data_IF_672827406013
#
_entry.id   IF_672827406013
#
_cell.length_a   1.000
_cell.length_b   1.000
_cell.length_c   1.000
_cell.angle_alpha   90.00
_cell.angle_beta   90.00
_cell.angle_gamma   90.00
#
_symmetry.space_group_name_H-M   'P 1'
#
loop_
_entity.id
_entity.type
_entity.pdbx_description
1 polymer ?
#
# COMPACT_ATOMS: atom_id res chain seq x y z
N UNK A 1 5.08 64.75 2.85
CA UNK A 1 5.76 63.74 3.19
C UNK A 1 5.85 63.17 4.76
N UNK A 2 5.01 62.27 5.08
CA UNK A 2 4.60 61.07 6.22
C UNK A 2 5.21 59.80 6.15
N UNK A 3 5.81 59.59 7.46
CA UNK A 3 6.68 58.63 7.52
C UNK A 3 6.15 57.19 8.09
N UNK A 4 6.13 56.30 7.08
CA UNK A 4 5.44 55.20 7.96
C UNK A 4 6.68 54.29 8.80
N UNK A 5 6.78 54.57 9.82
CA UNK A 5 7.13 53.14 10.74
C UNK A 5 6.85 51.97 10.66
N UNK A 6 7.53 51.02 10.67
CA UNK A 6 7.49 49.25 10.47
C UNK A 6 8.30 49.57 11.67
N UNK A 7 6.76 48.65 12.22
CA UNK A 7 7.22 48.01 13.84
C UNK A 7 7.93 46.31 13.27
N UNK A 8 9.11 46.68 13.65
CA UNK A 8 10.00 44.95 13.98
C UNK A 8 9.15 44.18 15.29
N UNK A 9 8.37 43.53 14.73
CA UNK A 9 8.06 42.00 15.71
C UNK A 9 9.30 41.48 16.38
N UNK A 10 9.52 41.33 17.77
CA UNK A 10 10.52 40.56 18.43
C UNK A 10 9.88 39.19 17.90
N UNK A 11 10.65 38.09 17.52
CA UNK A 11 10.25 36.97 17.88
C UNK A 11 11.12 35.84 18.55
N UNK A 12 11.79 36.42 19.44
CA UNK A 12 12.70 36.04 20.56
C UNK A 12 11.95 35.41 22.21
N UNK A 13 10.68 35.10 22.08
CA UNK A 13 9.65 34.87 23.29
C UNK A 13 9.26 34.00 23.42
N UNK A 14 9.02 32.89 21.95
CA UNK A 14 8.20 31.40 22.60
C UNK A 14 9.16 29.97 22.60
N UNK A 15 10.31 30.18 22.37
CA UNK A 15 11.37 29.37 22.35
C UNK A 15 11.67 29.14 23.77
N UNK A 16 11.92 29.57 24.73
CA UNK A 16 12.17 29.12 26.14
C UNK A 16 11.29 28.29 26.87
N UNK A 17 9.87 28.39 27.29
CA UNK A 17 9.15 27.37 27.45
C UNK A 17 9.20 26.07 27.16
N UNK A 18 9.17 26.14 25.37
CA UNK A 18 9.30 24.44 24.97
C UNK A 18 10.62 24.00 25.33
N UNK A 19 11.95 24.45 25.34
CA UNK A 19 12.87 24.10 25.88
C UNK A 19 12.99 23.29 27.47
N UNK A 20 12.40 24.30 27.99
CA UNK A 20 11.93 23.69 29.35
C UNK A 20 11.54 22.29 29.52
N UNK A 21 10.27 22.32 28.37
CA UNK A 21 9.29 21.68 28.59
C UNK A 21 10.24 20.16 28.21
N UNK A 22 11.24 19.65 27.31
CA UNK A 22 11.81 19.06 26.73
C UNK A 22 12.77 18.81 27.72
N UNK A 23 13.32 19.25 28.31
CA UNK A 23 14.23 19.00 29.78
C UNK A 23 13.59 18.25 30.62
N UNK A 24 12.48 18.43 30.92
CA UNK A 24 11.57 17.88 32.62
C UNK A 24 11.34 16.81 31.71
N UNK A 25 10.82 16.88 30.33
CA UNK A 25 10.38 15.26 29.74
C UNK A 25 11.51 14.35 29.75
N UNK A 26 13.10 14.87 29.97
CA UNK A 26 14.27 14.27 29.37
C UNK A 26 14.12 13.64 30.98
N UNK A 27 14.59 14.63 31.52
CA UNK A 27 14.73 14.46 33.79
C UNK A 27 13.83 13.42 34.23
N UNK A 28 12.72 13.45 33.67
CA UNK A 28 11.59 12.27 34.13
C UNK A 28 11.92 10.97 33.53
N UNK A 29 12.23 10.70 32.22
CA UNK A 29 12.83 9.68 31.49
C UNK A 29 14.11 8.76 32.53
N UNK A 30 15.18 9.51 32.34
CA UNK A 30 16.10 9.51 32.75
C UNK A 30 15.69 8.33 34.51
N UNK A 31 15.11 9.50 35.55
CA UNK A 31 14.69 8.88 36.70
C UNK A 31 13.80 7.81 36.95
N UNK A 32 12.94 7.45 36.17
CA UNK A 32 12.32 6.09 35.27
C UNK A 32 12.85 4.89 35.00
N UNK A 33 14.03 5.88 34.32
CA UNK A 33 15.14 4.29 33.96
C UNK A 33 15.77 4.06 34.81
N UNK A 34 16.54 5.01 35.86
CA UNK A 34 17.38 4.58 36.64
C UNK A 34 16.66 3.94 38.25
N UNK A 35 15.40 4.32 37.96
CA UNK A 35 14.69 3.72 39.29
C UNK A 35 14.46 1.88 39.22
N UNK A 36 14.05 2.02 37.57
CA UNK A 36 14.11 0.76 37.18
C UNK A 36 15.24 -0.44 37.35
N UNK A 37 16.15 0.16 36.37
CA UNK A 37 17.32 -0.73 36.50
C UNK A 37 18.41 -0.80 38.31
N UNK A 38 17.34 0.01 39.48
CA UNK A 38 17.71 -0.67 40.71
C UNK A 38 16.57 -1.36 41.10
N UNK A 39 15.28 -0.98 40.90
CA UNK A 39 14.71 -2.30 41.13
C UNK A 39 15.30 -3.70 40.46
N UNK A 40 15.62 -3.51 39.20
CA UNK A 40 16.28 -5.05 38.89
C UNK A 40 17.46 -5.27 39.73
N UNK A 41 18.24 -4.98 40.06
CA UNK A 41 19.52 -4.94 40.40
C UNK A 41 19.38 -5.20 42.19
N UNK A 42 18.03 -4.77 42.97
CA UNK A 42 17.86 -5.49 44.54
C UNK A 42 17.50 -6.78 44.43
N UNK A 43 16.77 -7.14 42.96
CA UNK A 43 15.92 -8.62 42.94
C UNK A 43 17.60 -9.79 42.74
N UNK A 44 18.47 -9.51 42.16
CA UNK A 44 19.52 -10.57 42.16
C UNK A 44 20.47 -10.40 43.00
N UNK A 45 20.14 -9.75 44.00
CA UNK A 45 21.46 -10.44 45.30
C UNK A 45 20.77 -11.55 46.01
N UNK A 46 19.92 -11.97 45.86
CA UNK A 46 19.07 -13.52 46.79
C UNK A 46 19.74 -14.48 46.18
N UNK A 47 20.83 -14.53 44.87
CA UNK A 47 22.31 -15.71 44.36
C UNK A 47 23.29 -16.00 45.05
N UNK A 48 23.49 -15.59 45.69
CA UNK A 48 24.84 -15.52 46.85
C UNK A 48 24.60 -16.74 48.13
N UNK A 49 24.07 -17.56 48.14
CA UNK A 49 24.16 -18.72 49.07
C UNK A 49 25.05 -19.84 48.75
N UNK A 50 26.17 -19.66 48.56
CA UNK A 50 27.26 -20.33 47.60
C UNK A 50 28.34 -20.32 48.57
N UNK A 51 28.44 -19.54 50.18
CA UNK A 51 29.61 -20.02 51.17
C UNK A 51 29.06 -19.84 52.16
N UNK A 52 28.54 -21.45 52.86
CA UNK A 52 28.66 -21.39 54.12
C UNK A 52 28.40 -23.24 54.48
N UNK A 53 29.22 -24.03 53.51
CA UNK A 53 29.33 -25.36 53.60
C UNK A 53 30.96 -25.62 54.13
N UNK A 54 30.75 -25.19 56.21
CA UNK A 54 31.82 -25.25 56.80
C UNK A 54 31.41 -25.47 58.38
N UNK A 55 30.40 -25.78 58.52
CA UNK A 55 29.77 -25.79 60.14
C UNK A 55 28.24 -26.01 59.77
N UNK A 56 27.81 -27.75 59.76
CA UNK A 56 26.60 -27.92 60.85
C UNK A 56 26.45 -29.10 59.49
N UNK A 57 26.97 -30.33 60.07
CA UNK A 57 26.88 -31.75 59.77
C UNK A 57 25.39 -32.24 60.28
N UNK A 58 23.86 -31.40 60.19
CA UNK A 58 22.89 -32.44 60.14
C UNK A 58 22.02 -32.46 58.55
N UNK A 59 22.13 -33.46 58.36
CA UNK A 59 21.83 -34.34 57.48
C UNK A 59 20.13 -34.05 57.22
N UNK A 60 19.71 -32.84 57.46
CA UNK A 60 18.17 -32.48 56.96
C UNK A 60 18.00 -32.91 55.21
N UNK A 61 17.72 -33.91 54.62
CA UNK A 61 17.77 -33.82 53.49
C UNK A 61 16.57 -33.21 53.01
N UNK A 62 16.74 -31.87 52.66
CA UNK A 62 15.28 -31.13 52.23
C UNK A 62 15.51 -31.53 50.69
N UNK A 63 14.23 -32.28 50.28
CA UNK A 63 14.12 -32.93 48.72
C UNK A 63 13.43 -31.71 48.36
N UNK A 64 14.44 -30.69 47.55
CA UNK A 64 13.86 -29.61 46.68
C UNK A 64 13.08 -30.08 45.43
N UNK A 65 11.88 -30.07 45.74
CA UNK A 65 11.39 -30.57 44.49
C UNK A 65 10.81 -29.93 43.33
N UNK A 66 11.60 -29.84 42.36
CA UNK A 66 11.93 -28.80 41.30
C UNK A 66 10.43 -28.86 40.36
N UNK A 67 9.36 -28.20 40.74
CA UNK A 67 8.11 -28.43 40.18
C UNK A 67 8.12 -28.62 38.64
N UNK A 68 7.60 -29.47 37.93
CA UNK A 68 7.69 -29.16 36.48
C UNK A 68 6.78 -27.90 35.89
N UNK A 69 7.01 -26.87 35.15
CA UNK A 69 6.41 -26.24 34.38
C UNK A 69 5.76 -25.68 32.84
N UNK A 70 4.92 -25.78 32.30
CA UNK A 70 4.82 -25.86 31.05
C UNK A 70 5.38 -24.74 30.95
N UNK A 71 6.01 -25.16 29.33
CA UNK A 71 6.48 -24.29 28.10
C UNK A 71 5.89 -23.06 27.80
N UNK A 72 6.53 -21.90 27.84
CA UNK A 72 6.07 -20.60 27.22
C UNK A 72 6.34 -20.65 25.96
N UNK A 73 5.52 -20.64 24.97
CA UNK A 73 5.46 -20.42 23.19
C UNK A 73 5.25 -18.95 22.99
N UNK A 74 6.43 -18.45 21.58
CA UNK A 74 5.96 -16.93 21.01
C UNK A 74 6.45 -17.50 19.49
N UNK A 75 5.53 -16.94 19.25
CA UNK A 75 5.18 -17.61 17.31
C UNK A 75 5.52 -16.71 16.70
N UNK A 76 6.90 -16.21 15.22
CA UNK A 76 6.63 -15.61 14.70
C UNK A 76 6.65 -16.04 13.39
N UNK A 77 5.87 -15.37 12.19
CA UNK A 77 5.73 -15.78 10.85
C UNK A 77 6.07 -14.94 10.13
N UNK A 78 6.69 -15.63 8.98
CA UNK A 78 7.17 -14.95 7.84
C UNK A 78 7.13 -15.63 6.03
N UNK A 79 6.44 -14.85 5.25
CA UNK A 79 7.28 -13.28 5.06
C UNK A 79 6.15 -12.73 5.65
N UNK A 80 6.34 -10.68 5.98
CA UNK A 80 5.15 -10.17 5.94
C UNK A 80 4.71 -9.40 4.65
N UNK A 81 4.14 -9.69 4.04
CA UNK A 81 3.67 -8.47 2.56
C UNK A 81 3.26 -7.62 2.99
N UNK A 82 3.05 -6.80 4.18
CA UNK A 82 2.58 -5.47 4.06
C UNK A 82 3.27 -4.90 5.69
N UNK A 83 4.70 -5.15 5.63
CA UNK A 83 5.44 -4.89 6.52
C UNK A 83 5.09 -3.35 7.20
N UNK A 84 4.63 -2.04 6.76
CA UNK A 84 4.38 -0.90 7.00
C UNK A 84 3.07 -0.39 8.10
N UNK A 85 2.38 -1.93 7.99
CA UNK A 85 1.28 -1.61 8.98
C UNK A 85 1.53 -2.13 10.53
N UNK A 86 1.92 -1.43 11.17
CA UNK A 86 2.48 -2.21 12.79
C UNK A 86 1.00 -3.16 13.16
N UNK A 87 1.76 -4.25 13.84
CA UNK A 87 1.16 -5.62 14.33
C UNK A 87 -0.33 -6.03 13.56
N UNK A 88 -0.42 -5.78 12.15
CA UNK A 88 -1.20 -7.12 11.56
C UNK A 88 0.34 -7.62 10.23
N UNK A 89 -0.15 -8.59 9.80
CA UNK A 89 0.62 -9.79 9.41
C UNK A 89 0.25 -9.87 7.98
N UNK A 90 0.29 -9.78 7.11
CA UNK A 90 -0.56 -9.89 5.60
C UNK A 90 0.62 -10.99 4.71
N UNK A 91 -0.33 -12.24 4.67
CA UNK A 91 0.10 -12.92 3.22
C UNK A 91 -0.70 -12.80 2.20
N UNK A 92 0.22 -12.51 1.06
CA UNK A 92 -0.33 -12.19 -0.16
C UNK A 92 0.48 -12.96 -1.22
N UNK A 93 -0.15 -13.68 -1.62
CA UNK A 93 0.40 -14.96 -2.62
C UNK A 93 0.37 -13.84 -4.36
N UNK A 94 1.14 -14.12 -5.23
CA UNK A 94 0.79 -13.63 -6.66
C UNK A 94 -0.16 -14.33 -7.37
N UNK A 95 -1.38 -13.94 -7.66
CA UNK A 95 -2.21 -15.08 -8.17
C UNK A 95 -1.63 -16.14 -8.97
N UNK A 96 -2.41 -17.36 -8.74
CA UNK A 96 -1.89 -18.70 -9.70
C UNK A 96 -0.75 -19.42 -8.86
N UNK A 97 -0.49 -18.67 -7.68
CA UNK A 97 1.12 -19.25 -7.11
C UNK A 97 1.16 -19.36 -5.59
N UNK A 98 1.65 -20.18 -5.27
CA UNK A 98 1.72 -20.93 -3.67
C UNK A 98 2.70 -19.60 -2.89
N UNK A 99 2.17 -19.49 -2.23
CA UNK A 99 3.03 -18.53 -0.72
C UNK A 99 3.49 -19.55 -0.20
N UNK A 100 4.86 -19.94 0.24
CA UNK A 100 5.39 -20.00 1.77
C UNK A 100 5.25 -19.84 2.89
N UNK A 101 4.97 -19.96 3.97
CA UNK A 101 4.99 -19.11 4.93
C UNK A 101 5.78 -19.97 6.65
N UNK A 102 6.95 -19.54 6.80
CA UNK A 102 7.60 -20.00 7.63
C UNK A 102 7.05 -19.39 9.00
N UNK A 103 6.94 -20.97 9.83
CA UNK A 103 6.98 -20.29 11.41
C UNK A 103 7.87 -20.91 12.10
N UNK A 104 8.17 -19.50 12.73
CA UNK A 104 8.97 -19.36 14.35
C UNK A 104 8.96 -19.63 15.26
N UNK A 105 8.98 -20.51 16.23
CA UNK A 105 8.44 -21.08 18.06
C UNK A 105 9.90 -20.68 18.60
N UNK A 106 9.97 -19.79 19.45
CA UNK A 106 10.67 -19.78 20.51
C UNK A 106 9.73 -20.21 21.95
N UNK A 107 10.09 -21.49 22.39
CA UNK A 107 9.75 -22.04 23.48
C UNK A 107 10.50 -22.21 24.40
N UNK A 108 10.26 -21.44 25.67
CA UNK A 108 11.14 -21.61 27.05
C UNK A 108 10.88 -21.94 28.08
N UNK A 109 11.11 -23.27 28.45
CA UNK A 109 10.63 -24.21 29.32
C UNK A 109 11.66 -24.05 30.77
N UNK A 110 11.37 -23.50 31.75
CA UNK A 110 12.06 -23.09 33.35
C UNK A 110 12.34 -24.04 33.50
N UNK A 111 12.56 -25.40 33.42
CA UNK A 111 12.76 -26.52 33.75
C UNK A 111 14.01 -27.13 32.79
N UNK A 112 14.58 -26.41 31.70
CA UNK A 112 15.33 -26.07 30.30
C UNK A 112 14.90 -27.10 29.14
N UNK A 113 15.33 -26.39 28.36
CA UNK A 113 15.34 -26.52 26.56
C UNK A 113 15.35 -27.99 26.20
N UNK A 114 16.12 -29.10 27.03
CA UNK A 114 16.07 -30.29 27.10
C UNK A 114 15.14 -31.10 27.70
N UNK A 115 13.97 -30.56 28.22
CA UNK A 115 13.10 -30.80 28.84
C UNK A 115 11.79 -30.86 27.88
N UNK A 116 11.78 -30.51 26.85
CA UNK A 116 11.28 -30.18 25.78
C UNK A 116 11.03 -31.63 25.33
N UNK A 117 10.10 -32.78 25.08
CA UNK A 117 10.15 -33.81 24.29
C UNK A 117 10.18 -33.36 22.95
N UNK A 118 10.34 -33.17 21.76
CA UNK A 118 10.28 -32.55 20.51
C UNK A 118 9.02 -32.75 19.68
N UNK A 119 8.05 -32.77 20.70
CA UNK A 119 6.68 -32.39 19.79
C UNK A 119 6.42 -31.09 19.71
N UNK A 120 6.96 -30.51 18.67
CA UNK A 120 6.08 -28.86 18.89
C UNK A 120 5.37 -28.88 17.55
N UNK A 121 3.83 -28.76 17.85
CA UNK A 121 2.97 -28.32 16.54
C UNK A 121 2.15 -27.49 16.17
N UNK A 122 2.27 -26.98 15.41
CA UNK A 122 1.26 -25.81 14.66
C UNK A 122 0.07 -26.49 14.18
N UNK A 123 -0.73 -25.53 14.51
CA UNK A 123 -2.56 -25.97 14.34
C UNK A 123 -2.65 -24.54 12.90
N UNK A 124 -3.07 -24.35 11.81
CA UNK A 124 -3.55 -23.53 10.87
C UNK A 124 -4.98 -23.59 11.37
N UNK A 125 -5.86 -22.63 11.72
CA UNK A 125 -7.31 -22.27 11.25
C UNK A 125 -7.48 -21.15 10.63
N UNK A 126 -8.51 -21.49 9.98
CA UNK A 126 -9.08 -20.54 9.69
C UNK A 126 -10.54 -20.08 8.34
N UNK A 127 -11.13 -19.14 7.65
CA UNK A 127 -12.10 -19.23 6.92
C UNK A 127 -11.72 -20.37 5.53
N UNK A 128 -10.51 -21.22 5.37
CA UNK A 128 -10.31 -22.05 4.39
C UNK A 128 -9.56 -23.16 5.21
N UNK A 129 -9.79 -24.30 4.75
CA UNK A 129 -8.63 -25.46 4.94
C UNK A 129 -7.33 -25.40 4.68
N UNK A 130 -6.39 -25.54 5.28
CA UNK A 130 -5.34 -25.19 4.88
C UNK A 130 -4.24 -26.74 5.02
N UNK A 131 -4.08 -27.27 3.76
CA UNK A 131 -3.40 -28.76 3.29
C UNK A 131 -2.22 -29.32 4.15
N UNK A 132 -1.55 -28.53 4.61
CA UNK A 132 -0.38 -28.17 5.53
C UNK A 132 -0.90 -28.94 7.15
N UNK A 133 -1.82 -28.35 7.36
CA UNK A 133 -2.18 -28.60 8.72
C UNK A 133 -2.67 -29.60 9.27
N UNK A 134 -2.04 -29.98 10.37
CA UNK A 134 -1.06 -29.54 11.41
C UNK A 134 0.21 -29.66 10.75
N UNK A 135 1.08 -29.13 11.01
CA UNK A 135 2.71 -28.83 10.84
C UNK A 135 3.66 -29.42 12.02
N UNK A 136 3.97 -30.53 11.91
CA UNK A 136 5.39 -30.70 12.52
C UNK A 136 6.37 -29.52 12.71
N UNK A 137 7.06 -28.87 13.95
CA UNK A 137 7.93 -28.42 14.05
C UNK A 137 8.92 -28.45 14.45
N UNK A 138 10.57 -28.39 13.81
CA UNK A 138 11.26 -29.12 13.91
C UNK A 138 12.14 -27.86 14.73
N UNK A 139 13.16 -29.16 16.00
CA UNK A 139 14.10 -27.83 16.50
C UNK A 139 15.13 -27.32 15.49
N UNK A 140 15.43 -26.21 15.50
CA UNK A 140 16.11 -25.62 14.66
C UNK A 140 17.71 -25.26 15.57
N UNK A 141 17.37 -24.84 16.25
CA UNK A 141 19.17 -24.01 17.55
C UNK A 141 18.42 -23.88 18.91
N UNK A 142 19.46 -23.82 19.93
CA UNK A 142 19.02 -23.31 21.28
C UNK A 142 19.56 -21.81 21.46
N UNK A 143 18.68 -21.08 22.13
CA UNK A 143 18.89 -19.52 22.35
C UNK A 143 19.65 -19.18 23.39
N UNK A 144 19.60 -19.78 24.48
CA UNK A 144 19.86 -20.29 25.78
C UNK A 144 19.57 -21.43 26.77
N UNK A 145 19.70 -21.71 27.72
CA UNK A 145 19.47 -22.69 28.37
C UNK A 145 17.86 -23.05 29.17
N UNK A 146 17.19 -22.45 28.54
CA UNK A 146 15.98 -22.60 29.05
C UNK A 146 14.88 -22.26 27.82
N UNK A 147 15.45 -22.02 26.64
CA UNK A 147 14.40 -21.19 25.52
C UNK A 147 15.61 -22.01 23.83
N UNK A 148 14.57 -22.92 23.40
CA UNK A 148 15.02 -23.46 22.35
C UNK A 148 13.67 -22.36 20.57
N UNK A 149 14.49 -22.91 19.53
CA UNK A 149 13.82 -22.41 18.35
C UNK A 149 13.60 -23.30 17.79
N UNK A 150 12.15 -23.60 17.29
CA UNK A 150 11.50 -24.75 16.82
C UNK A 150 11.22 -24.31 15.15
N UNK A 151 11.06 -24.16 13.95
CA UNK A 151 10.90 -23.69 12.64
C UNK A 151 9.96 -25.05 12.05
N UNK A 152 9.06 -24.93 10.82
CA UNK A 152 7.92 -25.21 10.10
C UNK A 152 7.68 -24.50 9.16
N UNK A 153 7.01 -24.95 8.02
CA UNK A 153 6.42 -24.17 7.12
C UNK A 153 5.25 -24.59 6.51
N UNK A 154 4.23 -24.23 6.04
CA UNK A 154 3.42 -24.37 5.40
C UNK A 154 2.87 -23.29 4.05
N UNK A 155 2.31 -23.94 3.01
CA UNK A 155 1.75 -23.05 1.90
C UNK A 155 0.17 -22.69 1.81
N UNK A 156 -0.02 -21.57 1.25
CA UNK A 156 -1.13 -20.58 0.85
C UNK A 156 -1.26 -20.64 -0.13
N UNK A 157 -2.06 -21.14 -1.00
CA UNK A 157 -2.33 -21.04 -2.12
C UNK A 157 -4.07 -21.38 -2.20
N UNK A 158 -4.66 -20.05 -3.15
CA UNK A 158 -6.30 -20.65 -2.99
C UNK A 158 -7.08 -20.66 -1.99
N UNK A 159 -6.91 -20.74 -1.00
CA UNK A 159 -7.58 -20.32 0.24
C UNK A 159 -8.60 -19.28 0.56
N UNK A 160 -9.91 -19.43 1.49
CA UNK A 160 -10.61 -18.35 1.17
C UNK A 160 -10.01 -17.40 1.88
N UNK A 161 -9.94 -15.80 1.30
CA UNK A 161 -9.45 -14.81 2.17
C UNK A 161 -10.05 -14.38 3.33
N UNK A 162 -9.12 -14.06 4.16
CA UNK A 162 -9.97 -13.73 5.64
C UNK A 162 -8.77 -13.82 6.67
N UNK A 163 -8.75 -13.93 8.30
CA UNK A 163 -8.04 -13.85 9.36
C UNK A 163 -7.88 -15.61 9.52
N UNK A 164 -6.24 -15.80 9.77
CA UNK A 164 -6.40 -17.16 10.16
C UNK A 164 -5.29 -17.32 11.65
N UNK A 165 -5.37 -17.98 11.92
CA UNK A 165 -4.26 -18.19 13.28
C UNK A 165 -3.45 -19.42 12.89
N UNK A 166 -2.19 -19.27 13.99
CA UNK A 166 -1.04 -20.25 13.69
C UNK A 166 -1.16 -20.09 15.13
N UNK A 167 -1.64 -21.36 15.99
CA UNK A 167 -1.29 -22.18 17.38
C UNK A 167 -0.63 -23.06 17.35
N UNK A 168 0.86 -22.72 18.19
CA UNK A 168 1.83 -23.51 18.48
C UNK A 168 1.57 -24.00 19.51
N UNK A 169 1.41 -25.23 19.61
CA UNK A 169 1.67 -26.27 21.18
C UNK A 169 3.17 -27.02 21.39
N UNK A 170 3.66 -26.25 22.15
CA UNK A 170 4.58 -27.47 23.07
C UNK A 170 3.97 -28.31 24.19
N UNK A 171 4.71 -29.33 24.45
CA UNK A 171 4.84 -30.17 25.11
C UNK A 171 6.21 -31.00 26.15
N UNK A 172 6.23 -30.35 26.95
CA UNK A 172 7.67 -30.99 27.84
C UNK A 172 7.72 -32.44 28.30
N UNK A 173 8.53 -32.73 28.74
CA UNK A 173 9.04 -34.51 29.12
C UNK A 173 7.77 -34.75 30.76
N UNK A 174 7.40 -33.66 31.45
CA UNK A 174 6.39 -34.04 32.04
C UNK A 174 5.10 -34.33 31.93
N UNK A 175 4.81 -33.86 30.41
CA UNK A 175 3.11 -33.62 29.67
C UNK A 175 2.58 -32.44 29.73
N UNK A 176 3.03 -31.39 30.24
CA UNK A 176 2.78 -30.27 30.54
C UNK A 176 2.75 -29.47 29.23
N UNK A 177 1.70 -28.67 28.62
CA UNK A 177 1.20 -28.31 27.30
C UNK A 177 1.51 -26.84 27.75
N UNK A 178 2.33 -26.40 26.49
CA UNK A 178 1.98 -24.20 26.70
C UNK A 178 1.29 -24.47 25.10
N UNK A 179 1.16 -22.93 25.07
CA UNK A 179 0.49 -22.51 23.79
C UNK A 179 0.87 -21.13 23.41
N UNK A 180 0.77 -21.06 22.09
CA UNK A 180 1.28 -19.57 21.44
C UNK A 180 0.86 -19.07 20.34
N UNK A 181 -0.05 -18.24 20.29
CA UNK A 181 -0.48 -18.04 18.62
C UNK A 181 0.33 -16.99 18.06
N UNK A 182 0.02 -16.85 16.76
CA UNK A 182 -0.28 -15.61 16.04
C UNK A 182 -0.86 -15.68 14.94
N UNK A 183 -2.07 -14.37 14.70
CA UNK A 183 -2.83 -14.49 13.35
C UNK A 183 -2.00 -13.75 12.47
N UNK A 184 -3.08 -13.70 10.98
CA UNK A 184 -2.09 -13.05 9.52
C UNK A 184 -3.40 -12.89 8.95
N UNK A 185 -3.72 -11.79 7.86
CA UNK A 185 -4.35 -11.79 6.92
C UNK A 185 -4.15 -12.49 5.77
N UNK A 186 -4.79 -13.16 5.21
CA UNK A 186 -4.33 -13.74 4.01
C UNK A 186 -5.63 -12.99 2.69
N UNK A 187 -4.62 -12.38 1.87
CA UNK A 187 -4.95 -11.74 0.83
C UNK A 187 -4.61 -12.43 -0.36
N UNK A 188 -5.52 -13.37 -1.03
CA UNK A 188 -5.26 -13.74 -2.32
C UNK A 188 -5.21 -12.46 -3.85
N UNK A 189 -5.42 -11.43 -3.49
CA UNK A 189 -5.75 -10.57 -4.84
C UNK A 189 -5.24 -9.24 -4.71
N UNK A 190 -3.37 -9.61 -4.81
CA UNK A 190 -2.67 -8.40 -4.94
C UNK A 190 -3.21 -7.55 -5.79
N UNK A 191 -2.84 -6.00 -5.70
CA UNK A 191 -3.44 -5.51 -7.03
C UNK A 191 -2.79 -5.32 -7.93
N UNK A 192 -3.52 -5.38 -9.56
CA UNK A 192 -2.44 -5.39 -10.69
C UNK A 192 -2.56 -3.79 -11.08
N UNK A 193 -1.87 -3.39 -11.72
CA UNK A 193 -1.80 -2.31 -12.61
C UNK A 193 -1.57 -2.58 -14.09
N UNK A 194 -3.00 -2.17 -14.65
CA UNK A 194 -2.64 -2.10 -16.20
C UNK A 194 -2.36 -0.57 -16.70
N UNK A 195 -1.47 -0.11 -17.46
CA UNK A 195 -1.07 1.17 -17.77
C UNK A 195 -1.94 1.01 -19.16
N UNK A 196 -2.82 2.00 -19.51
CA UNK A 196 -3.12 2.33 -20.96
C UNK A 196 -2.56 3.80 -20.98
N UNK A 197 -2.09 3.68 -22.18
CA UNK A 197 -1.12 4.47 -22.63
C UNK A 197 -1.43 4.61 -24.39
N UNK A 198 -0.65 5.09 -25.04
CA UNK A 198 -0.88 4.83 -26.82
C UNK A 198 0.41 4.50 -27.14
N UNK A 199 1.39 3.91 -26.49
CA UNK A 199 2.42 3.02 -26.98
C UNK A 199 1.87 1.85 -27.88
N UNK A 200 0.66 1.09 -27.29
CA UNK A 200 0.18 0.46 -28.19
C UNK A 200 -1.32 0.64 -28.21
N UNK A 201 -2.04 -0.01 -29.22
CA UNK A 201 -3.47 0.11 -29.20
C UNK A 201 -4.15 1.69 -29.85
N UNK A 202 -3.37 2.32 -30.65
CA UNK A 202 -3.75 3.28 -30.54
C UNK A 202 -4.59 3.09 -31.83
N UNK A 203 -5.73 4.19 -31.73
CA UNK A 203 -7.02 3.27 -32.94
C UNK A 203 -7.63 2.25 -33.25
N UNK A 204 -7.22 1.56 -32.15
CA UNK A 204 -8.16 0.30 -32.37
C UNK A 204 -8.78 0.23 -30.72
N UNK A 205 -8.47 0.36 -29.67
CA UNK A 205 -9.32 0.60 -28.12
C UNK A 205 -8.58 1.64 -27.21
N UNK A 206 -8.28 2.37 -28.08
CA UNK A 206 -7.47 3.92 -27.49
C UNK A 206 -7.68 4.99 -28.71
N UNK A 207 -8.43 5.93 -28.32
CA UNK A 207 -8.19 6.97 -28.97
C UNK A 207 -8.27 8.30 -28.78
N UNK A 208 -7.86 9.50 -29.44
CA UNK A 208 -7.45 10.68 -29.20
C UNK A 208 -8.04 11.79 -30.28
N UNK A 209 -8.60 12.95 -29.79
CA UNK A 209 -9.15 14.05 -30.97
C UNK A 209 -8.29 15.54 -30.62
N UNK A 210 -8.64 16.12 -31.43
CA UNK A 210 -8.22 17.62 -31.55
C UNK A 210 -9.31 18.43 -31.85
N UNK A 211 -9.99 19.19 -30.68
CA UNK A 211 -10.93 19.73 -31.01
C UNK A 211 -11.21 21.13 -30.33
N UNK A 212 -12.13 22.37 -30.48
CA UNK A 212 -12.27 23.56 -29.92
C UNK A 212 -14.01 23.33 -29.20
N UNK A 213 -14.42 24.09 -28.13
CA UNK A 213 -15.48 23.98 -27.76
C UNK A 213 -15.26 25.60 -27.02
N UNK A 214 -17.22 26.07 -26.59
CA UNK A 214 -17.11 27.18 -26.34
C UNK A 214 -17.93 27.44 -24.97
N UNK A 215 -17.62 26.72 -23.75
CA UNK A 215 -17.35 26.32 -22.64
C UNK A 215 -16.73 25.41 -22.05
N UNK A 216 -16.11 26.06 -21.15
CA UNK A 216 -15.34 25.07 -20.05
C UNK A 216 -15.68 24.82 -18.81
N UNK A 217 -15.97 23.54 -18.29
CA UNK A 217 -15.39 22.39 -19.59
C UNK A 217 -16.42 22.24 -20.40
N UNK A 218 -16.46 21.44 -21.63
CA UNK A 218 -17.67 20.90 -22.43
C UNK A 218 -18.70 20.25 -21.77
N UNK A 219 -20.36 20.84 -22.15
CA UNK A 219 -21.04 20.26 -21.49
C UNK A 219 -21.77 18.49 -21.92
N UNK A 220 -20.46 18.41 -22.97
CA UNK A 220 -21.04 16.99 -23.44
C UNK A 220 -19.89 16.26 -23.74
N UNK A 221 -19.91 14.82 -24.08
CA UNK A 221 -18.93 13.80 -24.23
C UNK A 221 -18.55 13.12 -25.61
N UNK A 222 -19.77 14.33 -26.25
CA UNK A 222 -20.03 13.95 -27.97
C UNK A 222 -18.27 13.42 -28.35
N UNK A 223 -18.42 12.72 -29.22
CA UNK A 223 -16.63 12.22 -29.98
C UNK A 223 -16.68 13.51 -31.56
N UNK A 224 -15.68 14.36 -31.40
CA UNK A 224 -15.52 14.91 -32.22
C UNK A 224 -15.22 14.39 -33.39
N UNK A 225 -15.24 15.19 -34.31
CA UNK A 225 -15.12 15.02 -35.89
C UNK A 225 -13.44 14.68 -36.15
N UNK A 226 -12.51 15.07 -35.16
CA UNK A 226 -11.28 14.57 -36.23
C UNK A 226 -10.24 13.86 -34.97
N UNK A 227 -10.10 12.54 -35.70
CA UNK A 227 -9.36 12.20 -34.67
C UNK A 227 -8.18 12.51 -35.27
N UNK A 228 -6.92 12.06 -34.11
CA UNK A 228 -5.39 11.96 -34.32
C UNK A 228 -5.10 11.01 -35.91
N UNK A 229 -4.33 11.74 -36.65
CA UNK A 229 -3.52 10.50 -37.27
C UNK A 229 -2.90 10.03 -36.96
N UNK A 230 -2.55 8.55 -37.62
CA UNK A 230 -1.32 7.34 -36.95
C UNK A 230 0.01 8.04 -36.41
N UNK A 231 0.46 9.37 -37.68
CA UNK A 231 1.62 9.96 -37.01
C UNK A 231 1.51 10.43 -35.58
N UNK A 232 0.25 11.00 -35.44
CA UNK A 232 0.02 12.14 -34.25
C UNK A 232 0.29 10.83 -32.96
N UNK A 233 -0.60 10.05 -32.99
CA UNK A 233 -0.06 8.79 -31.86
C UNK A 233 1.26 8.66 -31.43
N UNK A 234 1.91 8.56 -32.46
CA UNK A 234 3.32 8.08 -32.37
C UNK A 234 3.67 9.39 -31.04
N UNK A 235 3.42 11.04 -31.34
CA UNK A 235 3.70 12.44 -30.31
C UNK A 235 3.51 11.93 -29.23
N UNK A 236 2.68 11.36 -29.10
CA UNK A 236 2.19 11.30 -27.52
C UNK A 236 1.74 9.84 -26.92
N UNK A 237 2.83 8.80 -27.19
CA UNK A 237 2.94 7.84 -26.90
C UNK A 237 4.25 7.57 -25.81
N UNK A 238 4.88 7.85 -26.10
CA UNK A 238 6.27 8.43 -24.91
C UNK A 238 6.64 10.06 -24.66
N UNK A 239 6.91 10.12 -23.32
CA UNK A 239 7.23 11.76 -22.87
C UNK A 239 8.50 11.72 -23.15
N UNK A 240 8.74 11.84 -24.95
CA UNK A 240 10.43 12.78 -25.39
C UNK A 240 10.39 14.20 -25.52
N UNK A 241 8.81 14.70 -25.11
CA UNK A 241 9.26 16.68 -25.55
C UNK A 241 8.43 16.76 -26.62
N UNK A 242 8.38 15.59 -27.97
CA UNK A 242 7.57 16.09 -29.24
C UNK A 242 5.95 15.81 -28.74
N UNK A 243 5.36 16.86 -28.80
CA UNK A 243 3.65 17.50 -28.91
C UNK A 243 3.41 17.35 -30.06
N UNK A 244 1.70 16.78 -29.98
CA UNK A 244 0.53 17.43 -30.91
C UNK A 244 0.27 18.65 -30.41
N UNK A 245 0.24 19.22 -30.98
CA UNK A 245 -0.44 20.65 -30.92
C UNK A 245 -1.85 21.19 -31.94
N UNK A 246 -2.75 21.21 -31.36
CA UNK A 246 -3.76 21.86 -32.03
C UNK A 246 -3.90 23.31 -31.73
N UNK A 247 -4.77 24.03 -32.29
CA UNK A 247 -5.27 25.56 -32.05
C UNK A 247 -6.42 25.73 -32.09
N UNK A 248 -7.23 27.66 -31.47
CA UNK A 248 -8.73 27.14 -32.10
C UNK A 248 -9.02 28.42 -33.07
N UNK A 249 -9.63 28.01 -33.86
CA UNK A 249 -10.09 28.81 -34.64
C UNK A 249 -11.74 30.03 -35.02
N UNK A 250 -12.17 30.00 -33.36
CA UNK A 250 -12.70 30.53 -33.32
C UNK A 250 -12.75 31.73 -31.71
N UNK A 251 -13.41 32.81 -32.20
CA UNK A 251 -13.67 33.45 -30.47
C UNK A 251 -14.27 33.33 -29.77
N UNK A 252 -13.57 32.84 -28.19
CA UNK A 252 -14.43 32.72 -27.43
C UNK A 252 -14.38 31.05 -27.02
N UNK A 253 -13.36 30.27 -28.04
CA UNK A 253 -13.21 28.71 -27.74
C UNK A 253 -12.17 28.80 -27.46
N UNK A 254 -11.95 27.44 -26.27
CA UNK A 254 -10.80 26.69 -26.12
C UNK A 254 -10.16 25.32 -26.43
N UNK A 255 -9.10 25.26 -26.54
CA UNK A 255 -8.13 24.54 -27.11
C UNK A 255 -8.30 23.01 -26.59
N UNK A 256 -8.51 22.07 -27.12
CA UNK A 256 -9.11 20.81 -26.45
C UNK A 256 -8.72 19.36 -26.64
N UNK A 257 -8.09 18.40 -26.08
CA UNK A 257 -7.61 17.16 -27.19
C UNK A 257 -8.33 15.85 -25.92
N UNK A 258 -8.97 15.42 -26.47
CA UNK A 258 -10.28 14.51 -25.86
C UNK A 258 -9.15 13.10 -26.04
N UNK A 259 -9.54 12.03 -25.20
CA UNK A 259 -8.74 11.38 -25.08
C UNK A 259 -9.55 10.07 -24.48
N UNK A 260 -9.98 8.86 -25.42
CA UNK A 260 -11.11 7.50 -24.97
C UNK A 260 -9.72 6.38 -24.87
N UNK A 261 -10.30 6.09 -23.56
CA UNK A 261 -9.60 3.96 -23.89
C UNK A 261 -11.23 3.18 -23.58
N UNK A 262 -11.13 2.00 -24.28
CA UNK A 262 -11.25 0.88 -23.56
C UNK A 262 -10.97 0.02 -22.75
N UNK A 263 -11.07 0.19 -21.02
CA UNK A 263 -10.82 -0.28 -20.30
C UNK A 263 -10.65 -1.85 -20.14
N UNK A 264 -10.14 -2.82 -20.32
CA UNK A 264 -10.12 -4.36 -20.23
C UNK A 264 -10.71 -5.04 -19.09
N UNK A 265 -10.46 -4.55 -17.95
CA UNK A 265 -10.42 -5.44 -16.63
C UNK A 265 -12.19 -4.61 -15.92
N UNK A 266 -12.96 -5.82 -15.38
CA UNK A 266 -14.59 -5.87 -15.01
C UNK A 266 -14.51 -4.71 -14.43
N UNK A 267 -15.19 -3.46 -14.24
CA UNK A 267 -15.72 -1.97 -13.54
C UNK A 267 -15.50 -2.79 -11.88
N UNK A 268 -16.29 -3.98 -11.70
CA UNK A 268 -16.66 -3.86 -10.57
C UNK A 268 -14.99 -4.16 -9.79
N UNK A 269 -14.09 -4.63 -10.33
CA UNK A 269 -12.66 -5.10 -9.11
C UNK A 269 -11.76 -4.17 -9.68
N UNK A 270 -12.01 -2.96 -10.08
CA UNK A 270 -11.54 -1.75 -10.83
C UNK A 270 -11.12 -1.23 -8.93
N UNK A 271 -10.14 -1.00 -8.23
CA UNK A 271 -9.84 -0.26 -6.87
C UNK A 271 -9.61 1.15 -6.69
N UNK A 272 -8.84 1.70 -8.39
CA UNK A 272 -8.25 3.09 -8.50
C UNK A 272 -8.20 3.15 -10.22
N UNK A 273 -8.10 4.40 -10.55
CA UNK A 273 -7.69 4.76 -11.76
C UNK A 273 -6.95 6.05 -11.34
N UNK A 274 -5.51 6.06 -11.90
CA UNK A 274 -4.65 7.64 -11.76
C UNK A 274 -4.75 8.12 -13.01
N UNK A 275 -4.78 9.47 -13.42
CA UNK A 275 -4.82 10.14 -14.62
C UNK A 275 -3.05 10.80 -14.90
N UNK A 276 -2.24 10.83 -15.70
CA UNK A 276 -1.38 11.75 -15.97
C UNK A 276 -1.40 12.18 -17.57
N UNK A 277 -1.51 13.51 -17.41
CA UNK A 277 -1.64 14.08 -18.53
C UNK A 277 -0.35 15.42 -18.89
N UNK A 278 0.71 15.20 -19.65
CA UNK A 278 1.45 15.52 -19.68
C UNK A 278 2.05 16.60 -21.43
N UNK A 279 1.99 18.04 -21.19
CA UNK A 279 1.79 18.63 -21.90
C UNK A 279 2.20 20.14 -22.16
N UNK A 280 1.30 20.80 -23.09
CA UNK A 280 1.58 22.81 -22.73
C UNK A 280 -0.01 23.36 -23.41
N UNK A 281 -0.18 24.37 -22.48
CA UNK A 281 -1.61 25.04 -22.66
C UNK A 281 -0.66 26.56 -23.10
N UNK A 282 -0.74 27.15 -24.16
CA UNK A 282 -1.19 28.81 -24.51
C UNK A 282 -1.80 29.50 -25.01
N UNK A 283 -1.81 30.00 -24.55
CA UNK A 283 -3.29 31.42 -24.56
C UNK A 283 -2.26 32.69 -25.20
N UNK A 284 -2.94 33.22 -25.78
CA UNK A 284 -2.11 34.62 -26.64
C UNK A 284 -2.68 35.87 -25.39
N UNK A 285 -3.82 35.31 -25.51
CA UNK A 285 -4.07 36.59 -24.12
C UNK A 285 -4.65 35.53 -23.21
N UNK A 286 -4.19 36.19 -21.59
CA UNK A 286 -4.98 35.52 -20.51
C UNK A 286 -4.06 34.04 -20.19
N UNK A 287 -4.61 32.99 -19.48
CA UNK A 287 -4.18 32.36 -18.29
C UNK A 287 -3.69 31.10 -19.55
N UNK A 288 -2.01 31.08 -19.25
CA UNK A 288 -1.43 29.44 -19.81
C UNK A 288 -1.73 28.48 -19.48
N UNK A 289 -0.84 27.22 -19.50
CA UNK A 289 -1.18 26.06 -18.55
C UNK A 289 -2.83 25.72 -19.07
N UNK A 290 -3.25 24.25 -18.28
CA UNK A 290 -4.51 23.40 -18.66
C UNK A 290 -4.98 23.38 -17.43
N UNK A 291 -5.72 22.70 -17.82
CA UNK A 291 -6.98 21.58 -17.00
C UNK A 291 -7.30 20.50 -17.68
N UNK A 292 -6.94 19.58 -16.70
CA UNK A 292 -7.33 18.29 -16.63
C UNK A 292 -8.78 18.06 -16.38
N UNK A 293 -9.75 16.83 -16.73
CA UNK A 293 -10.95 16.66 -16.72
C UNK A 293 -11.06 15.16 -16.74
N UNK A 294 -12.47 14.30 -15.98
CA UNK A 294 -12.76 13.25 -16.05
C UNK A 294 -13.93 13.16 -16.61
N UNK A 295 -14.53 12.43 -17.34
CA UNK A 295 -16.20 12.13 -17.98
C UNK A 295 -16.78 11.56 -16.61
N UNK A 296 -17.84 11.58 -15.74
CA UNK A 296 -18.39 11.37 -14.80
C UNK A 296 -19.48 11.00 -15.54
N UNK A 297 -20.26 9.95 -15.94
CA UNK A 297 -21.29 9.09 -16.53
C UNK A 297 -22.49 8.94 -16.27
N UNK A 298 -22.19 9.00 -14.67
CA UNK A 298 -24.15 9.10 -13.97
C UNK A 298 -24.01 10.46 -13.55
N UNK A 299 -23.65 11.87 -13.89
CA UNK A 299 -24.07 12.76 -13.58
C UNK A 299 -23.77 13.68 -14.63
N UNK A 300 -23.29 13.06 -15.84
CA UNK A 300 -23.26 13.65 -17.21
C UNK A 300 -22.14 15.12 -17.36
N UNK A 301 -21.58 14.73 -16.59
CA UNK A 301 -20.56 16.21 -16.94
C UNK A 301 -18.78 15.94 -16.42
N UNK A 302 -17.71 16.85 -17.31
CA UNK A 302 -16.91 16.40 -16.89
C UNK A 302 -16.55 17.32 -15.28
N UNK A 303 -15.65 16.53 -14.47
CA UNK A 303 -15.23 16.30 -12.94
C UNK A 303 -13.60 17.02 -13.28
N UNK A 304 -13.08 18.09 -12.71
CA UNK A 304 -12.08 18.37 -12.88
C UNK A 304 -10.93 17.68 -11.82
N UNK A 305 -9.95 16.87 -12.28
CA UNK A 305 -8.86 16.31 -11.38
C UNK A 305 -7.93 17.09 -11.04
N UNK A 306 -7.13 17.97 -12.10
CA UNK A 306 -6.04 19.02 -12.12
C UNK A 306 -6.26 20.19 -13.24
N UNK A 307 -5.13 21.48 -12.43
CA UNK A 307 -5.23 22.42 -13.28
C UNK A 307 -3.86 23.42 -12.78
N UNK A 308 -2.88 23.72 -13.75
CA UNK A 308 -1.93 24.44 -13.14
C UNK A 308 -1.82 25.51 -14.52
N UNK A 309 -1.35 26.60 -14.21
CA UNK A 309 -0.94 27.83 -15.49
C UNK A 309 0.47 27.77 -15.75
N UNK A 310 1.35 27.36 -15.60
CA UNK A 310 2.41 27.19 -16.52
C UNK A 310 2.30 26.71 -17.86
N UNK A 311 3.22 27.35 -18.63
CA UNK A 311 2.87 26.78 -20.15
C UNK A 311 3.80 25.33 -20.09
N UNK A 312 3.94 24.58 -19.64
CA UNK A 312 4.21 23.37 -19.90
C UNK A 312 3.75 22.78 -18.58
N UNK A 313 2.87 21.81 -18.07
CA UNK A 313 2.60 21.18 -17.01
C UNK A 313 2.37 20.06 -17.26
N UNK A 314 2.88 18.94 -16.28
CA UNK A 314 2.34 17.50 -15.87
C UNK A 314 0.84 17.54 -14.72
N UNK A 315 -0.11 16.91 -15.23
CA UNK A 315 -1.28 17.29 -14.74
C UNK A 315 -1.87 15.68 -14.75
N UNK A 316 -2.18 15.64 -12.99
CA UNK A 316 -2.18 14.03 -12.65
C UNK A 316 -3.90 13.99 -11.67
N UNK A 317 -4.42 13.15 -11.52
CA UNK A 317 -5.54 12.43 -10.68
C UNK A 317 -5.73 11.77 -10.59
N UNK A 318 -6.21 11.73 -9.64
CA UNK A 318 -6.74 10.03 -8.45
C UNK A 318 -7.88 9.85 -8.40
N UNK A 319 -8.46 8.74 -8.85
CA UNK A 319 -9.79 8.20 -8.31
C UNK A 319 -9.89 6.91 -7.48
N UNK A 320 -10.33 7.04 -6.44
CA UNK A 320 -10.49 5.36 -5.84
C UNK A 320 -11.84 5.10 -5.15
N UNK A 321 -13.08 6.07 -5.18
CA UNK A 321 -14.18 6.29 -4.59
C UNK A 321 -15.07 6.22 -5.80
N UNK A 322 -15.98 5.53 -5.99
CA UNK A 322 -17.40 5.58 -6.87
C UNK A 322 -16.57 5.33 -8.46
N UNK A 323 -16.17 4.66 -8.54
CA UNK A 323 -14.83 4.34 -9.90
C UNK A 323 -16.38 4.34 -11.16
N UNK A 324 -17.02 3.07 -10.84
CA UNK A 324 -17.83 3.11 -11.94
C UNK A 324 -19.11 4.30 -12.20
N UNK A 325 -18.54 5.31 -11.67
CA UNK A 325 -19.22 6.50 -11.83
C UNK A 325 -18.62 7.24 -13.46
N UNK A 326 -17.25 6.45 -13.45
CA UNK A 326 -16.47 7.33 -14.49
C UNK A 326 -15.98 6.61 -16.14
N UNK A 327 -16.33 4.89 -15.38
CA UNK A 327 -16.33 4.09 -16.84
C UNK A 327 -17.79 3.40 -17.01
N UNK A 328 -18.06 3.52 -18.09
CA UNK A 328 -19.26 3.15 -19.00
C UNK A 328 -19.25 2.13 -20.26
N UNK A 329 -19.92 1.07 -20.26
CA UNK A 329 -19.25 -0.41 -21.16
C UNK A 329 -17.73 0.10 -21.92
N UNK A 330 -17.08 -0.29 -20.47
CA UNK A 330 -15.73 -0.66 -20.88
C UNK A 330 -15.02 1.19 -21.00
N UNK A 331 -16.04 2.33 -21.21
CA UNK A 331 -15.47 3.31 -21.98
C UNK A 331 -14.93 4.26 -20.78
N UNK A 332 -13.47 4.88 -20.72
CA UNK A 332 -13.25 5.86 -19.60
C UNK A 332 -12.60 7.09 -20.67
N UNK A 333 -13.14 8.46 -20.19
CA UNK A 333 -12.63 9.18 -21.18
C UNK A 333 -12.14 10.46 -20.14
N UNK A 334 -11.51 11.14 -20.75
CA UNK A 334 -10.76 12.60 -20.27
C UNK A 334 -10.09 13.68 -20.91
N UNK A 335 -10.29 14.76 -20.56
CA UNK A 335 -10.38 15.71 -21.55
C UNK A 335 -8.69 16.51 -21.13
N UNK A 336 -8.13 17.03 -21.93
CA UNK A 336 -6.85 18.05 -21.64
C UNK A 336 -7.49 19.38 -22.02
N UNK A 337 -8.03 20.55 -21.64
CA UNK A 337 -8.32 21.91 -22.14
C UNK A 337 -7.57 22.89 -21.44
N UNK A 338 -7.43 23.67 -22.57
CA UNK A 338 -6.63 25.03 -22.17
C UNK A 338 -7.47 25.95 -21.50
N UNK A 339 -6.80 26.78 -20.43
CA UNK A 339 -7.05 27.55 -19.20
C UNK A 339 -7.99 29.08 -19.91
N UNK A 340 -7.98 29.49 -21.12
CA UNK A 340 -7.91 30.72 -21.19
C UNK A 340 -8.77 30.33 -23.03
N UNK A 341 -10.01 30.65 -23.56
CA UNK A 341 -10.35 30.60 -24.58
C UNK A 341 -9.41 31.84 -25.80
N UNK A 342 -9.58 31.14 -26.90
CA UNK A 342 -9.29 32.48 -27.87
C UNK A 342 -9.88 33.97 -27.38
N UNK A 343 -9.06 34.79 -28.12
CA UNK A 343 -9.44 36.14 -28.17
C UNK A 343 -9.31 37.00 -29.17
N UNK A 344 -10.12 37.47 -29.46
CA UNK A 344 -10.15 38.73 -30.29
C UNK A 344 -10.15 39.76 -30.37
N UNK A 345 -9.12 40.91 -30.77
CA UNK A 345 -9.22 42.64 -30.39
C UNK A 345 -9.18 43.04 -31.86
N UNK A 346 -10.28 43.62 -32.42
CA UNK A 346 -10.53 44.04 -33.81
C UNK A 346 -9.72 42.95 -35.30
N UNK A 347 -8.59 43.14 -35.62
CA UNK A 347 -7.84 42.64 -36.84
C UNK A 347 -6.97 41.51 -35.74
N UNK A 348 -6.30 41.76 -34.49
CA UNK A 348 -5.37 40.64 -33.52
C UNK A 348 -6.33 39.35 -33.44
N UNK A 349 -5.73 38.40 -33.85
CA UNK A 349 -6.35 36.78 -33.14
C UNK A 349 -5.29 36.45 -31.76
N UNK A 350 -6.14 36.60 -31.22
CA UNK A 350 -5.13 35.67 -29.76
C UNK A 350 -5.79 34.05 -29.61
N UNK A 351 -4.80 33.17 -30.34
CA UNK A 351 -5.25 31.68 -30.19
C UNK A 351 -5.12 30.94 -29.06
N UNK A 352 -5.75 30.34 -28.97
CA UNK A 352 -5.92 29.06 -27.96
C UNK A 352 -5.16 28.16 -28.38
N UNK A 353 -4.06 27.10 -27.60
CA UNK A 353 -3.33 26.40 -28.07
C UNK A 353 -3.20 24.90 -26.94
N UNK A 354 -3.43 23.48 -27.68
CA UNK A 354 -3.02 23.01 -26.42
C UNK A 354 -1.85 21.97 -27.36
N UNK A 355 -1.04 21.00 -26.84
CA UNK A 355 -0.19 20.13 -27.04
C UNK A 355 -0.61 19.23 -26.01
N UNK A 356 -0.21 18.28 -26.48
CA UNK A 356 -0.20 16.70 -25.66
C UNK A 356 1.14 16.20 -26.04
N UNK A 357 2.16 16.10 -25.13
CA UNK A 357 3.29 15.09 -24.64
C UNK A 357 2.96 13.68 -24.75
N UNK A 358 2.43 13.59 -23.80
CA UNK A 358 2.21 12.36 -23.36
C UNK A 358 0.73 12.29 -22.57
N UNK A 359 0.00 10.89 -22.51
CA UNK A 359 -1.41 10.38 -21.81
C UNK A 359 -1.30 9.35 -21.13
N UNK A 360 -1.39 9.17 -19.84
CA UNK A 360 -1.92 7.54 -19.42
C UNK A 360 -3.15 7.60 -18.43
N UNK A 361 -3.44 6.65 -18.48
CA UNK A 361 -4.39 5.86 -17.31
C UNK A 361 -3.79 4.64 -16.80
N UNK A 362 -3.50 4.87 -15.53
CA UNK A 362 -3.22 3.20 -14.82
C UNK A 362 -4.29 2.78 -14.00
N UNK A 363 -5.20 1.69 -14.01
CA UNK A 363 -5.89 1.39 -13.78
C UNK A 363 -5.40 -0.05 -12.55
N UNK A 364 -5.77 0.27 -11.64
CA UNK A 364 -5.35 -0.77 -10.68
C UNK A 364 -6.54 -1.30 -10.15
N UNK A 365 -6.51 -3.24 -10.42
CA UNK A 365 -7.73 -3.41 -10.22
C UNK A 365 -7.45 -4.99 -9.21
N UNK A 366 -8.60 -5.38 -8.81
CA UNK A 366 -8.09 -6.92 -8.16
C UNK A 366 -8.29 -8.20 -8.96
N UNK A 367 -7.28 -9.40 -9.39
CA UNK A 367 -7.63 -9.51 -10.60
C UNK A 367 -8.90 -11.27 -9.81
N UNK A 368 -9.59 -11.58 -10.76
CA UNK A 368 -10.61 -13.08 -10.32
C UNK A 368 -9.70 -13.95 -9.77
N UNK A 369 -10.06 -14.56 -8.71
CA UNK A 369 -9.38 -15.44 -8.36
C UNK A 369 -9.37 -16.87 -9.43
N UNK A 370 -8.30 -17.17 -10.22
CA UNK A 370 -8.56 -18.30 -11.11
C UNK A 370 -8.58 -19.50 -10.14
N UNK A 371 -10.00 -19.83 -10.01
CA UNK A 371 -9.91 -21.09 -9.28
C UNK A 371 -8.96 -22.48 -9.82
N UNK A 372 -8.26 -22.68 -9.54
CA UNK A 372 -7.34 -23.81 -10.13
C UNK A 372 -8.63 -24.88 -10.42
N UNK A 373 -8.52 -25.20 -12.18
CA UNK A 373 -9.55 -26.61 -12.22
C UNK A 373 -8.89 -27.20 -11.91
N UNK A 374 -9.94 -28.00 -10.28
CA UNK A 374 -9.40 -29.21 -9.95
C UNK A 374 -9.63 -30.28 -11.11
N UNK A 375 -8.25 -30.94 -10.99
CA UNK A 375 -8.54 -32.38 -12.25
C UNK A 375 -9.95 -32.91 -11.45
N UNK A 376 -10.88 -32.77 -12.49
CA UNK A 376 -12.01 -33.66 -12.38
C UNK A 376 -12.06 -34.87 -13.12
N UNK A 377 -11.42 -35.78 -12.04
CA UNK A 377 -11.37 -37.19 -12.32
C UNK A 377 -12.72 -37.61 -12.80
N UNK A 378 -13.19 -37.68 -14.14
CA UNK A 378 -13.97 -38.03 -15.29
C UNK A 378 -13.66 -39.55 -14.66
N UNK A 379 -14.65 -40.02 -13.65
CA UNK A 379 -14.94 -41.44 -13.68
C UNK A 379 -15.95 -42.13 -14.68
N UNK A 380 -15.34 -42.65 -15.74
CA UNK A 380 -15.76 -43.23 -16.98
C UNK A 380 -16.48 -44.33 -16.30
N UNK A 381 -17.62 -44.70 -16.52
CA UNK A 381 -18.25 -46.12 -16.28
C UNK A 381 -18.40 -47.12 -17.30
#
# INVERSE_FOLDING_TARGET
MKGKKVKRMDKKRDVLPVMVMVVIVAMVAIVLVTSLALAINTNMNCLHVYDCASACAANTGTNATVLNTAPAVAVKLAPDDDPVTPGVQVINPDPGTNKTVTITANVTDMNGYDDLTGMVIATITGPGEVEDSPVSLKFYNVVNQTTATYTGSFNMSNQAEGEYEVEVNATDNGGLAGVGSRNFTYSYSPEIVTTYDFTTGAGTNKWAYGYQYNKKPPASNDVPDIEFERWHYKLISRDEGMMKIDFTRANGYYAIHRFKFDIAEPETRITKLDVLWDGMGYAGWGTRGATLYIWNFKTGKYEQLDRKTDLFVTLRGSISDNIGDYIDDNTLIIIAEQNSPQWKLWWWMFRSYIGTDYVRVNVTYTPTPTHGNGYGMEVVE
#
